data_IF_342235839384
#
_entry.id   IF_342235839384
#
_cell.length_a   1.000
_cell.length_b   1.000
_cell.length_c   1.000
_cell.angle_alpha   90.00
_cell.angle_beta   90.00
_cell.angle_gamma   90.00
#
_symmetry.space_group_name_H-M   'P 1'
#
loop_
_entity.id
_entity.type
_entity.pdbx_description
1 polymer ?
#
# COMPACT_ATOMS: atom_id res chain seq x y z
N UNK A 1 -12.97 -3.79 -3.47
CA UNK A 1 -13.15 -2.84 -4.65
C UNK A 1 -11.94 -3.28 -5.46
N UNK A 2 -11.28 -2.22 -4.62
CA UNK A 2 -9.17 -2.37 -5.44
C UNK A 2 -8.56 -3.71 -4.94
N UNK A 3 -8.53 -4.68 -5.66
CA UNK A 3 -7.48 -6.15 -5.18
C UNK A 3 -6.35 -5.54 -5.11
N UNK A 4 -5.88 -4.94 -6.47
CA UNK A 4 -4.71 -4.87 -6.88
C UNK A 4 -4.09 -3.75 -7.72
N UNK A 5 -2.98 -2.97 -7.80
CA UNK A 5 -2.32 -2.24 -8.80
C UNK A 5 -1.51 -2.73 -9.46
N UNK A 6 -0.92 -2.66 -10.92
CA UNK A 6 0.05 -3.70 -11.20
C UNK A 6 0.33 -1.92 -12.75
N UNK A 7 1.68 -1.37 -12.57
CA UNK A 7 1.59 -0.72 -13.44
C UNK A 7 3.67 -0.23 -12.99
N UNK A 8 4.07 0.77 -13.64
CA UNK A 8 5.29 1.58 -13.64
C UNK A 8 5.55 1.78 -11.97
N UNK A 9 6.59 1.38 -11.35
CA UNK A 9 6.61 2.39 -10.18
C UNK A 9 7.36 3.38 -10.69
N UNK A 10 6.68 4.97 -10.49
CA UNK A 10 7.52 5.79 -10.89
C UNK A 10 7.86 7.18 -10.09
N UNK A 11 7.87 6.96 -8.44
CA UNK A 11 7.83 7.54 -7.13
C UNK A 11 7.86 6.87 -5.92
N UNK A 12 8.79 7.00 -5.41
CA UNK A 12 8.56 6.38 -3.49
C UNK A 12 8.75 7.50 -2.55
N UNK A 13 8.72 7.41 -1.47
CA UNK A 13 8.78 7.82 -0.26
C UNK A 13 9.31 7.27 0.71
N UNK A 14 9.47 7.73 1.78
CA UNK A 14 9.69 6.50 3.21
C UNK A 14 8.62 5.85 3.28
N UNK A 15 7.30 6.69 3.15
CA UNK A 15 6.25 5.57 3.46
C UNK A 15 5.58 5.95 2.33
N UNK A 16 5.56 5.41 1.38
CA UNK A 16 4.42 5.42 -0.34
C UNK A 16 5.13 5.13 -1.44
N UNK A 17 4.76 4.53 -2.30
CA UNK A 17 4.92 4.27 -3.44
C UNK A 17 3.76 4.21 -4.37
N UNK A 18 4.43 5.07 -6.03
CA UNK A 18 3.14 5.52 -6.49
C UNK A 18 3.54 4.63 -7.87
N UNK A 19 2.65 3.58 -8.18
CA UNK A 19 2.31 2.93 -9.35
C UNK A 19 1.13 3.57 -10.41
N UNK A 20 2.06 3.45 -11.80
CA UNK A 20 1.38 4.10 -12.78
C UNK A 20 0.51 2.98 -13.79
N UNK A 21 -0.70 3.38 -13.61
CA UNK A 21 -1.13 2.23 -14.68
C UNK A 21 -2.49 3.31 -16.05
N UNK A 22 -1.89 2.65 -16.98
CA UNK A 22 -2.75 3.54 -18.02
C UNK A 22 -2.84 4.97 -17.74
N UNK A 23 -1.88 6.20 -17.26
CA UNK A 23 -1.84 6.93 -16.68
C UNK A 23 -2.07 7.67 -15.99
N UNK A 24 -2.75 6.98 -14.85
CA UNK A 24 -3.35 7.35 -13.33
C UNK A 24 -2.17 6.62 -12.42
N UNK A 25 -1.72 7.55 -11.68
CA UNK A 25 -0.60 7.48 -10.70
C UNK A 25 -1.56 7.09 -9.01
N UNK A 26 -1.00 5.88 -8.94
CA UNK A 26 -1.77 5.41 -7.88
C UNK A 26 -0.55 5.45 -6.36
N UNK A 27 -1.15 6.47 -5.04
CA UNK A 27 -0.32 6.62 -4.30
C UNK A 27 -0.70 5.43 -2.94
N UNK A 28 0.03 4.89 -3.21
CA UNK A 28 -0.15 3.86 -1.76
C UNK A 28 0.94 4.48 -0.83
N UNK A 29 0.03 4.16 0.49
CA UNK A 29 1.02 3.65 1.57
C UNK A 29 1.55 3.14 1.59
N UNK A 30 2.59 2.24 2.37
CA UNK A 30 3.19 1.01 2.35
C UNK A 30 3.99 1.01 3.42
N UNK A 31 4.57 -0.17 3.91
CA UNK A 31 5.61 -0.71 4.78
C UNK A 31 6.91 -0.45 4.02
N UNK A 32 7.98 -0.17 5.04
CA UNK A 32 9.81 -0.01 4.87
C UNK A 32 9.53 -1.68 4.08
N UNK A 33 9.04 -2.76 5.13
CA UNK A 33 9.66 -3.79 3.97
C UNK A 33 9.05 -4.05 2.57
N UNK A 34 7.82 -3.24 2.19
CA UNK A 34 7.68 -3.63 0.95
C UNK A 34 8.33 -2.38 -0.24
N UNK A 35 8.69 -1.65 0.01
CA UNK A 35 9.22 -0.19 -0.21
C UNK A 35 10.78 -0.84 -0.86
N UNK A 36 11.55 -1.51 0.14
CA UNK A 36 13.04 -2.03 -0.13
C UNK A 36 13.17 -3.24 -1.09
N UNK A 37 11.94 -4.06 -1.15
CA UNK A 37 11.82 -5.03 -2.98
C UNK A 37 11.57 -4.24 -4.01
N UNK A 38 11.27 -2.87 -3.61
CA UNK A 38 10.46 -1.79 -5.09
C UNK A 38 11.99 -1.53 -6.10
N UNK A 39 11.63 -1.00 -7.41
CA UNK A 39 13.07 -0.67 -7.97
C UNK A 39 12.05 0.43 -8.50
N UNK A 40 12.60 1.62 -8.51
CA UNK A 40 12.08 2.84 -9.67
C UNK A 40 11.97 2.19 -11.16
N UNK A 41 10.98 2.67 -11.99
CA UNK A 41 11.14 2.51 -13.35
C UNK A 41 11.13 1.47 -13.76
N UNK A 42 10.75 0.13 -13.27
CA UNK A 42 9.85 -1.42 -12.91
C UNK A 42 8.70 -1.55 -13.05
N UNK A 43 8.42 -2.71 -13.79
CA UNK A 43 6.92 -3.14 -13.18
C UNK A 43 6.56 -3.59 -12.25
N UNK A 44 5.35 -2.99 -11.11
CA UNK A 44 5.63 -3.74 -10.16
C UNK A 44 4.30 -4.06 -9.68
N UNK A 45 3.51 -5.01 -8.89
CA UNK A 45 2.10 -5.14 -8.46
C UNK A 45 1.87 -4.81 -7.27
N UNK A 46 1.08 -4.45 -6.59
CA UNK A 46 1.14 -3.93 -4.97
C UNK A 46 -0.43 -4.60 -4.82
N UNK A 47 -0.78 -5.12 -3.84
CA UNK A 47 -2.06 -5.86 -3.49
C UNK A 47 -2.78 -5.07 -2.46
N UNK A 48 -3.60 -4.24 -2.96
CA UNK A 48 -4.48 -3.26 -2.27
C UNK A 48 -5.18 -3.23 -1.77
N UNK A 49 -5.75 -2.20 -0.47
CA UNK A 49 -6.59 -2.00 0.67
C UNK A 49 -6.62 -0.80 0.68
N UNK A 50 -8.23 -0.47 -0.10
CA UNK A 50 -8.86 1.08 0.03
C UNK A 50 -9.40 1.08 1.32
N UNK A 51 -9.12 2.31 1.83
CA UNK A 51 -10.25 2.85 3.09
C UNK A 51 -10.70 3.95 3.13
N UNK A 52 -11.56 4.10 2.78
CA UNK A 52 -12.88 5.05 2.47
C UNK A 52 -13.21 5.95 4.06
N UNK A 53 -13.27 6.44 4.01
CA UNK A 53 -13.85 7.35 5.61
C UNK A 53 -14.54 8.53 5.14
N UNK A 54 -15.19 9.47 5.88
CA UNK A 54 -16.36 10.26 5.57
C UNK A 54 -15.36 11.85 5.06
N UNK A 55 -13.84 11.69 5.62
CA UNK A 55 -13.00 12.78 5.64
C UNK A 55 -11.95 12.12 5.04
N UNK A 56 -11.50 10.95 4.37
CA UNK A 56 -10.96 10.78 3.72
C UNK A 56 -10.58 9.48 2.92
N UNK A 57 -10.12 9.15 1.49
CA UNK A 57 -10.09 8.18 1.11
C UNK A 57 -8.58 7.62 1.01
N UNK A 58 -7.56 6.91 1.42
CA UNK A 58 -6.96 6.29 1.64
C UNK A 58 -6.33 4.68 0.95
N UNK A 59 -5.02 4.58 0.01
CA UNK A 59 -4.88 3.48 -0.59
C UNK A 59 -4.04 2.94 -0.16
N UNK A 60 -3.84 1.24 0.37
CA UNK A 60 -2.71 1.11 1.11
C UNK A 60 -2.26 -0.04 0.10
N UNK A 61 -1.02 -0.24 -0.60
CA UNK A 61 -0.32 -1.52 -1.10
C UNK A 61 0.64 -2.35 -0.20
N UNK A 62 0.26 -3.31 -0.88
CA UNK A 62 1.80 -4.19 -0.26
C UNK A 62 2.46 -5.53 -0.99
N UNK A 63 3.79 -5.46 -1.20
CA UNK A 63 4.12 -6.34 -2.37
C UNK A 63 3.77 -8.05 -2.27
N UNK A 64 3.55 -8.44 -1.20
CA UNK A 64 2.52 -9.50 -0.87
C UNK A 64 1.59 -9.77 -0.36
N UNK A 65 0.70 -10.89 -0.60
CA UNK A 65 -0.76 -10.97 -0.16
C UNK A 65 -0.58 -11.24 0.95
N UNK A 66 0.21 -12.11 1.50
CA UNK A 66 0.50 -12.37 2.84
C UNK A 66 1.22 -10.84 4.34
N UNK A 67 1.29 -10.13 3.84
CA UNK A 67 1.24 -8.66 4.11
C UNK A 67 0.03 -8.09 4.69
N UNK A 68 -0.39 -8.39 2.96
CA UNK A 68 -2.07 -7.16 3.10
C UNK A 68 -2.77 -8.11 4.14
N UNK A 69 -2.80 -9.56 4.35
CA UNK A 69 -3.37 -10.13 4.93
C UNK A 69 -3.06 -10.05 6.83
N UNK A 70 -2.00 -10.09 6.78
CA UNK A 70 -1.01 -9.23 8.09
C UNK A 70 -2.26 -7.82 8.54
N UNK A 71 -1.73 -7.20 7.43
CA UNK A 71 -1.97 -5.36 7.82
C UNK A 71 -3.70 -5.39 8.30
N UNK A 72 -4.66 -6.30 7.66
CA UNK A 72 -5.95 -6.34 7.58
C UNK A 72 -6.53 -6.81 8.78
N UNK A 73 -5.45 -7.89 9.36
CA UNK A 73 -5.41 -8.66 10.57
C UNK A 73 -5.48 -7.59 11.43
N UNK A 74 -4.23 -6.59 11.66
CA UNK A 74 -4.06 -6.04 12.73
C UNK A 74 -5.01 -5.05 12.50
N UNK A 75 -5.60 -4.18 11.67
CA UNK A 75 -6.32 -3.12 11.72
C UNK A 75 -8.03 -3.70 12.40
N UNK A 76 -8.15 -4.75 12.37
CA UNK A 76 -9.16 -5.28 13.06
C UNK A 76 -9.47 -5.35 14.65
N UNK A 77 -7.92 -5.06 15.01
CA UNK A 77 -8.05 -5.19 16.60
C UNK A 77 -8.21 -3.59 17.11
N UNK A 78 -9.03 -3.33 17.65
CA UNK A 78 -9.90 -2.32 18.36
C UNK A 78 -8.72 -1.23 18.84
N UNK A 79 -8.69 -0.38 18.34
CA UNK A 79 -7.79 0.99 18.60
C UNK A 79 -6.29 0.73 17.75
N UNK A 80 -6.20 0.25 16.98
CA UNK A 80 -5.24 -0.16 15.82
C UNK A 80 -5.84 0.89 14.63
N UNK A 81 -5.17 1.68 14.04
CA UNK A 81 -5.81 2.58 12.87
C UNK A 81 -4.79 1.82 11.89
N UNK A 82 -4.79 2.37 10.41
CA UNK A 82 -3.93 2.11 9.64
C UNK A 82 -2.80 1.90 9.17
N UNK A 83 -2.31 3.59 10.09
CA UNK A 83 -1.05 4.00 10.38
C UNK A 83 -0.06 2.97 11.59
N UNK A 84 -0.89 2.83 12.35
CA UNK A 84 -0.41 2.32 13.37
C UNK A 84 -0.21 0.80 12.85
N UNK A 85 -0.95 -0.20 12.46
CA UNK A 85 -0.90 -1.21 10.95
C UNK A 85 0.60 -1.29 10.37
N UNK A 86 1.05 -0.28 9.81
CA UNK A 86 1.81 -0.28 9.03
C UNK A 86 3.17 -0.10 9.79
N UNK A 87 3.34 0.46 10.94
CA UNK A 87 4.34 0.89 11.56
C UNK A 87 4.67 -0.66 12.17
N UNK A 88 3.84 -1.22 12.81
CA UNK A 88 3.74 -2.21 13.75
C UNK A 88 4.91 -3.45 12.43
N UNK A 89 4.05 -3.13 10.86
CA UNK A 89 4.79 -4.26 9.97
C UNK A 89 6.04 -3.79 9.23
N UNK A 90 6.57 -2.52 9.55
CA UNK A 90 8.21 -2.43 9.01
C UNK A 90 8.98 -2.74 10.11
#
# INVERSE_FOLDING_TARGET
MLYSVRGKLIYTTSSTAVVECGGVGYNCQTTVNTLKNLKINTEVTLFTYLNVREDAVELFGFATKTELETFKTLISVSGVGPKAGLSVLS
#
